data_IF_282648873373
#
_entry.id   IF_282648873373
#
_cell.length_a   1.000
_cell.length_b   1.000
_cell.length_c   1.000
_cell.angle_alpha   90.00
_cell.angle_beta   90.00
_cell.angle_gamma   90.00
#
_symmetry.space_group_name_H-M   'P 1'
#
loop_
_entity.id
_entity.type
_entity.pdbx_description
1 polymer ?
#
# COMPACT_ATOMS: atom_id res chain seq x y z
N UNK A 1 -10.32 -10.26 13.80
CA UNK A 1 -10.16 -9.48 12.44
C UNK A 1 -8.80 -9.45 11.69
N UNK A 2 -7.79 -9.40 12.98
CA UNK A 2 -6.71 -10.24 11.82
C UNK A 2 -6.45 -11.56 11.52
N UNK A 3 -7.67 -12.63 11.62
CA UNK A 3 -7.25 -13.69 10.82
C UNK A 3 -8.26 -13.25 9.33
N UNK A 4 -8.98 -12.69 9.33
CA UNK A 4 -10.22 -12.41 8.11
C UNK A 4 -8.77 -11.62 7.16
N UNK A 5 -8.16 -10.46 7.67
CA UNK A 5 -7.27 -10.32 6.83
C UNK A 5 -6.03 -10.79 6.18
N UNK A 6 -5.90 -11.79 6.63
CA UNK A 6 -4.42 -12.58 6.64
C UNK A 6 -5.21 -14.06 5.31
N UNK A 7 -6.16 -14.35 5.68
CA UNK A 7 -7.03 -15.17 4.70
C UNK A 7 -7.38 -14.31 3.32
N UNK A 8 -8.14 -13.22 3.08
CA UNK A 8 -8.70 -12.20 2.07
C UNK A 8 -7.66 -11.70 1.19
N UNK A 9 -6.87 -11.11 2.00
CA UNK A 9 -5.30 -10.59 1.60
C UNK A 9 -4.06 -11.33 0.90
N UNK A 10 -4.19 -12.54 1.52
CA UNK A 10 -2.77 -12.83 0.88
C UNK A 10 -3.43 -13.54 -0.73
N UNK A 11 -4.53 -14.00 -1.25
CA UNK A 11 -4.65 -14.38 -2.15
C UNK A 11 -4.60 -13.84 -3.72
N UNK A 12 -5.52 -12.66 -3.19
CA UNK A 12 -5.29 -11.23 -3.92
C UNK A 12 -3.97 -10.31 -4.16
N UNK A 13 -2.94 -10.33 -2.65
CA UNK A 13 -2.07 -9.89 -3.03
C UNK A 13 -0.93 -10.62 -4.00
N UNK A 14 -0.62 -12.09 -3.97
CA UNK A 14 0.05 -12.82 -4.97
C UNK A 14 -0.67 -12.08 -6.59
N UNK A 15 -1.51 -11.63 -6.77
CA UNK A 15 -1.76 -11.84 -8.13
C UNK A 15 -1.58 -10.11 -8.57
N UNK A 16 -1.49 -9.23 -7.73
CA UNK A 16 -1.11 -7.74 -8.06
C UNK A 16 0.49 -7.96 -7.88
N UNK A 17 1.16 -8.78 -6.63
CA UNK A 17 2.37 -8.45 -6.72
C UNK A 17 3.16 -9.38 -8.08
N UNK A 18 2.94 -10.64 -8.77
CA UNK A 18 2.92 -10.51 -10.20
C UNK A 18 3.15 -9.97 -11.38
N UNK A 19 2.69 -8.15 -10.46
CA UNK A 19 3.32 -7.61 -11.68
C UNK A 19 3.17 -7.23 -12.68
N UNK A 20 2.24 -8.16 -13.68
CA UNK A 20 2.51 -7.56 -15.05
C UNK A 20 1.11 -7.96 -15.47
N UNK A 21 0.41 -7.18 -16.54
CA UNK A 21 -0.06 -7.28 -17.70
C UNK A 21 -1.84 -8.00 -17.41
N UNK A 22 -2.29 -8.38 -16.35
CA UNK A 22 -3.71 -8.67 -15.56
C UNK A 22 -4.13 -7.34 -14.86
N UNK A 23 -3.30 -6.34 -14.94
CA UNK A 23 -4.08 -5.02 -14.43
C UNK A 23 -5.15 -4.44 -15.66
N UNK A 24 -5.62 -5.02 -16.76
CA UNK A 24 -6.06 -4.47 -17.44
C UNK A 24 -7.45 -5.09 -17.96
N UNK A 25 -7.51 -6.40 -17.05
CA UNK A 25 -8.93 -7.05 -17.12
C UNK A 25 -9.61 -6.29 -16.38
N UNK A 26 -11.27 -6.77 -17.09
CA UNK A 26 -12.48 -6.49 -15.86
C UNK A 26 -12.40 -6.88 -14.80
N UNK A 27 -12.60 -6.70 -13.46
CA UNK A 27 -12.87 -7.21 -12.64
C UNK A 27 -13.84 -8.20 -12.20
N UNK A 28 -14.21 -9.61 -11.85
CA UNK A 28 -15.17 -10.53 -11.60
C UNK A 28 -16.30 -9.79 -10.62
N UNK A 29 -17.06 -10.45 -10.71
CA UNK A 29 -18.45 -9.69 -9.95
C UNK A 29 -17.88 -9.88 -8.54
N UNK A 30 -17.39 -11.27 -8.26
CA UNK A 30 -17.03 -11.28 -6.41
C UNK A 30 -16.26 -10.65 -6.30
N UNK A 31 -15.23 -10.41 -7.17
CA UNK A 31 -13.94 -9.50 -7.06
C UNK A 31 -13.94 -8.35 -6.62
N UNK A 32 -15.02 -7.40 -7.29
CA UNK A 32 -15.78 -5.84 -6.99
C UNK A 32 -16.18 -6.26 -6.30
N UNK A 33 -17.05 -6.86 -5.59
CA UNK A 33 -17.60 -6.87 -4.12
C UNK A 33 -16.50 -7.46 -3.21
N UNK A 34 -15.95 -8.34 -3.09
CA UNK A 34 -14.55 -8.09 -2.08
C UNK A 34 -13.71 -6.63 -2.04
N UNK A 35 -13.49 -6.57 -3.10
CA UNK A 35 -12.72 -4.96 -3.68
C UNK A 35 -13.59 -3.59 -2.41
N UNK A 36 -15.03 -3.79 -2.78
CA UNK A 36 -15.56 -2.66 -2.00
C UNK A 36 -15.74 -3.36 -0.07
N UNK A 37 -15.65 -4.36 -0.17
CA UNK A 37 -15.39 -4.77 1.73
C UNK A 37 -14.47 -4.31 2.23
N UNK A 38 -12.87 -4.82 0.66
CA UNK A 38 -11.75 -4.46 1.81
C UNK A 38 -11.43 -2.89 1.55
N UNK A 39 -12.12 -2.19 1.15
CA UNK A 39 -11.79 -0.47 0.78
C UNK A 39 -12.63 0.43 2.05
N UNK A 40 -13.67 -0.62 2.79
CA UNK A 40 -14.77 -0.10 3.85
C UNK A 40 -13.69 -0.54 4.96
N UNK A 41 -13.30 -1.91 5.23
CA UNK A 41 -12.51 -2.16 6.38
C UNK A 41 -11.40 -1.37 6.06
N UNK A 42 -10.78 -0.96 4.97
CA UNK A 42 -9.25 -0.15 5.31
C UNK A 42 -10.03 1.42 5.92
N UNK A 43 -10.86 2.32 5.35
CA UNK A 43 -11.28 3.17 5.85
C UNK A 43 -11.98 2.93 7.63
N UNK A 44 -12.51 2.19 7.89
CA UNK A 44 -12.80 2.04 9.33
C UNK A 44 -11.60 1.79 10.36
N UNK A 45 -10.47 1.19 9.46
CA UNK A 45 -8.76 0.84 10.21
C UNK A 45 -8.45 2.43 10.24
N UNK A 46 -7.99 3.23 9.28
CA UNK A 46 -7.30 4.39 8.57
C UNK A 46 -8.09 5.15 9.88
N UNK A 47 -9.72 5.49 9.69
CA UNK A 47 -10.06 6.26 10.52
C UNK A 47 -9.81 5.71 12.19
N UNK A 48 -10.15 4.65 12.54
CA UNK A 48 -9.44 4.10 14.42
C UNK A 48 -8.47 4.84 14.56
N UNK A 49 -7.35 4.16 13.20
CA UNK A 49 -5.91 5.03 13.53
C UNK A 49 -5.62 6.78 14.13
N UNK A 50 -6.31 6.75 13.08
CA UNK A 50 -6.37 8.26 13.17
C UNK A 50 -6.57 9.07 14.66
N UNK A 51 -8.14 8.70 14.70
CA UNK A 51 -8.99 8.56 15.95
C UNK A 51 -7.56 8.57 17.16
N UNK A 52 -7.29 7.17 16.99
CA UNK A 52 -6.20 6.91 18.10
C UNK A 52 -4.99 8.02 18.89
N UNK A 53 -4.44 8.97 17.39
CA UNK A 53 -2.93 9.57 17.03
C UNK A 53 -3.71 10.69 17.89
N UNK A 54 -4.67 11.21 17.75
CA UNK A 54 -5.64 12.47 18.04
C UNK A 54 -5.91 12.79 19.38
N UNK A 55 -5.81 11.59 20.09
CA UNK A 55 -5.60 11.56 21.48
C UNK A 55 -3.84 11.54 22.48
N UNK A 56 -3.40 11.65 21.29
CA UNK A 56 -2.27 12.24 21.69
C UNK A 56 -1.25 10.90 21.84
N UNK A 57 -1.29 9.90 20.86
CA UNK A 57 -1.10 9.10 20.58
C UNK A 57 -0.09 8.96 19.16
N UNK A 58 1.50 8.74 19.41
CA UNK A 58 1.99 8.10 18.07
C UNK A 58 1.78 7.09 17.55
N UNK A 59 1.57 6.92 16.43
CA UNK A 59 0.74 5.81 15.66
C UNK A 59 2.00 4.88 14.72
N UNK A 60 2.90 3.95 14.54
CA UNK A 60 3.36 3.87 13.47
C UNK A 60 2.73 3.30 12.78
N UNK A 61 2.10 2.81 11.18
CA UNK A 61 1.85 1.81 10.47
C UNK A 61 2.62 1.66 9.13
N UNK A 62 2.82 0.42 9.30
CA UNK A 62 3.14 -0.47 8.22
C UNK A 62 1.93 0.32 6.64
N UNK A 63 2.49 0.43 5.68
CA UNK A 63 1.84 0.69 4.37
C UNK A 63 0.01 1.96 5.06
N UNK A 64 0.44 2.70 3.65
CA UNK A 64 -0.86 3.76 3.87
C UNK A 64 -2.13 3.33 3.17
N UNK A 65 -2.95 3.49 2.94
CA UNK A 65 -3.96 3.39 1.47
C UNK A 65 -3.73 4.37 0.79
N UNK A 66 -3.97 4.34 -0.45
CA UNK A 66 -3.53 5.27 -1.89
C UNK A 66 -4.80 5.13 -2.68
N UNK A 67 -5.20 6.44 -3.16
CA UNK A 67 -6.17 6.27 -4.35
C UNK A 67 -6.10 5.81 -5.50
N UNK A 68 -5.08 5.54 -5.89
CA UNK A 68 -4.02 5.05 -7.18
C UNK A 68 -4.91 3.75 -7.80
N UNK A 69 -5.15 3.63 -8.46
CA UNK A 69 -6.01 2.29 -8.98
C UNK A 69 -4.82 1.31 -9.09
N UNK A 70 -5.18 -0.08 -8.95
CA UNK A 70 -4.24 -1.04 -8.77
C UNK A 70 -2.93 -1.20 -8.48
N UNK A 71 -2.58 0.23 -7.90
CA UNK A 71 -1.52 -0.21 -6.72
C UNK A 71 -1.68 -0.88 -5.31
N UNK A 72 -0.98 -1.35 -4.42
CA UNK A 72 -0.92 -1.71 -3.06
C UNK A 72 -1.58 -0.97 -2.73
N UNK A 73 -3.34 -1.33 -2.04
CA UNK A 73 -3.47 -0.88 -0.85
C UNK A 73 -4.18 0.56 -1.68
N UNK A 74 -4.16 0.47 -2.42
CA UNK A 74 -5.02 1.28 -3.73
C UNK A 74 -6.81 0.62 -3.98
N UNK A 75 -7.47 1.46 -4.64
CA UNK A 75 -8.87 0.49 -5.26
C UNK A 75 -8.37 -0.34 -6.51
N UNK A 76 -9.22 -1.36 -5.97
CA UNK A 76 -8.90 -3.10 -7.43
C UNK A 76 -9.89 -3.27 -8.47
N UNK A 77 -10.98 -2.43 -8.27
CA UNK A 77 -12.11 -2.54 -9.18
C UNK A 77 -11.97 -2.20 -10.29
N UNK A 78 -11.52 -2.64 -11.69
CA UNK A 78 -11.37 -2.27 -12.98
C UNK A 78 -12.83 -3.12 -13.47
N UNK A 79 -13.15 -2.01 -14.32
CA UNK A 79 -14.44 -1.81 -15.15
C UNK A 79 -14.07 -1.49 -16.51
N UNK A 80 -14.56 -2.18 -17.65
CA UNK A 80 -14.78 -1.82 -18.77
C UNK A 80 -16.05 -1.80 -19.79
N UNK A 81 -16.41 -1.76 -20.88
CA UNK A 81 -17.36 -1.36 -21.83
C UNK A 81 -18.19 -3.21 -21.82
N UNK A 82 -17.61 -4.43 -21.02
CA UNK A 82 -18.32 -5.61 -21.00
C UNK A 82 -18.93 -5.66 -19.80
N UNK A 83 -18.57 -4.83 -18.35
CA UNK A 83 -18.66 -4.89 -17.28
C UNK A 83 -20.29 -4.59 -16.87
N UNK A 84 -20.91 -5.73 -16.10
CA UNK A 84 -22.20 -5.34 -15.30
C UNK A 84 -22.65 -4.08 -14.67
N UNK A 85 -23.79 -4.02 -14.93
CA UNK A 85 -24.02 -2.67 -13.93
C UNK A 85 -23.59 -2.96 -12.34
N UNK A 86 -23.28 -4.27 -12.13
CA UNK A 86 -22.67 -4.37 -10.04
C UNK A 86 -21.29 -4.09 -10.70
N UNK A 87 -20.45 -3.81 -11.00
CA UNK A 87 -19.35 -3.37 -10.98
C UNK A 87 -18.58 -2.33 -11.14
N UNK A 88 -19.82 -1.52 -11.83
CA UNK A 88 -20.19 0.08 -11.70
C UNK A 88 -20.47 0.83 -10.55
N UNK A 89 -21.64 -0.23 -9.90
CA UNK A 89 -21.75 0.28 -8.87
C UNK A 89 -20.99 0.18 -8.03
N UNK A 90 -20.11 -1.42 -7.55
CA UNK A 90 -18.61 -1.76 -6.84
C UNK A 90 -17.91 -0.46 -6.91
N UNK A 91 -17.52 -0.19 -8.46
CA UNK A 91 -16.17 0.91 -8.82
C UNK A 91 -16.68 2.01 -8.03
N UNK A 92 -18.16 2.47 -8.15
CA UNK A 92 -18.72 4.31 -7.55
C UNK A 92 -18.43 4.20 -6.07
N UNK A 93 -18.70 3.10 -5.38
CA UNK A 93 -18.88 3.13 -4.29
C UNK A 93 -17.16 3.18 -3.51
N UNK A 94 -16.57 1.64 -3.86
CA UNK A 94 -15.08 2.29 -3.95
C UNK A 94 -14.31 3.19 -4.14
N UNK A 95 -14.35 4.07 -4.72
CA UNK A 95 -14.23 5.29 -5.29
C UNK A 95 -14.47 6.27 -4.36
N UNK A 96 -15.75 6.20 -3.97
CA UNK A 96 -16.02 7.36 -3.05
C UNK A 96 -15.67 6.94 -1.67
N UNK A 97 -15.17 5.48 -1.47
CA UNK A 97 -14.72 4.99 -0.16
C UNK A 97 -12.95 5.53 0.52
N UNK A 98 -12.51 5.58 -1.02
CA UNK A 98 -10.97 6.06 -1.31
C UNK A 98 -11.40 7.51 -1.53
N UNK A 99 -11.93 8.22 -1.61
CA UNK A 99 -12.13 9.88 -1.39
C UNK A 99 -11.90 10.12 -0.03
N UNK A 100 -12.48 9.24 0.83
CA UNK A 100 -12.92 9.54 1.97
C UNK A 100 -11.80 8.86 3.25
N UNK A 101 -10.72 8.54 2.29
CA UNK A 101 -9.86 8.00 3.17
C UNK A 101 -8.58 9.18 4.09
N UNK A 102 -8.46 8.98 4.93
CA UNK A 102 -7.99 9.93 5.82
C UNK A 102 -6.68 10.27 5.57
N UNK A 103 -6.05 11.51 5.74
CA UNK A 103 -4.27 11.37 5.27
C UNK A 103 -3.65 11.20 6.46
N UNK A 104 -2.47 10.57 6.50
CA UNK A 104 -1.16 10.35 7.37
C UNK A 104 -0.97 11.45 7.34
N UNK A 105 -0.28 11.94 8.56
CA UNK A 105 0.26 12.95 8.94
C UNK A 105 1.57 13.09 8.00
N UNK A 106 2.13 12.00 8.37
CA UNK A 106 3.93 12.19 7.19
C UNK A 106 4.04 10.51 6.89
N UNK A 107 4.13 10.27 5.84
CA UNK A 107 4.41 9.17 5.08
C UNK A 107 5.93 8.76 4.64
N UNK A 108 6.71 7.86 5.22
CA UNK A 108 8.07 8.00 5.08
C UNK A 108 7.80 6.70 3.48
N UNK A 109 7.79 7.32 2.59
CA UNK A 109 8.39 6.47 0.99
C UNK A 109 9.61 6.05 0.94
N UNK A 110 10.20 4.93 1.63
CA UNK A 110 11.35 3.99 1.19
C UNK A 110 12.07 3.45 -0.04
N UNK A 111 13.13 4.64 -0.32
CA UNK A 111 13.46 4.32 -1.69
C UNK A 111 14.39 3.60 -1.61
N UNK A 112 14.21 1.70 -2.26
CA UNK A 112 15.86 1.04 -2.69
C UNK A 112 15.88 1.02 -4.00
N UNK A 113 17.46 0.70 -4.42
CA UNK A 113 17.55 0.67 -5.90
C UNK A 113 17.42 -0.61 -5.55
N UNK A 114 17.30 -1.18 -7.40
CA UNK A 114 16.82 -2.39 -8.03
C UNK A 114 17.75 -3.25 -7.52
N UNK A 115 18.77 -3.17 -7.91
CA UNK A 115 20.17 -4.06 -7.67
C UNK A 115 19.83 -4.30 -6.05
N UNK A 116 19.93 -3.84 -5.00
CA UNK A 116 20.28 -3.55 -3.41
C UNK A 116 18.69 -4.80 -3.05
N UNK A 117 17.58 -4.26 -3.68
CA UNK A 117 16.12 -4.90 -3.93
C UNK A 117 16.39 -6.26 -4.04
N UNK A 118 16.97 -6.46 -5.15
CA UNK A 118 17.31 -8.18 -5.60
C UNK A 118 18.26 -8.85 -5.17
N UNK A 119 19.09 -8.18 -4.40
CA UNK A 119 20.10 -8.69 -3.55
C UNK A 119 19.70 -9.22 -2.59
N UNK A 120 18.59 -7.65 -1.44
CA UNK A 120 18.29 -8.43 -0.45
C UNK A 120 17.31 -9.53 -0.38
N UNK A 121 16.51 -9.61 -1.70
CA UNK A 121 15.90 -10.98 -1.67
C UNK A 121 16.48 -11.94 -1.91
N UNK A 122 17.89 -12.42 -2.66
CA UNK A 122 18.89 -13.18 -3.08
C UNK A 122 18.74 -13.85 -1.69
N UNK A 123 19.97 -13.13 -0.93
CA UNK A 123 20.00 -13.22 0.63
C UNK A 123 18.99 -13.55 1.51
N UNK A 124 17.90 -13.18 1.68
CA UNK A 124 16.75 -13.81 2.78
C UNK A 124 16.70 -15.34 2.44
N UNK A 125 16.44 -15.92 3.66
CA UNK A 125 16.12 -17.20 3.93
C UNK A 125 14.73 -17.97 3.69
N UNK A 126 14.00 -17.71 3.03
CA UNK A 126 12.59 -17.64 2.58
C UNK A 126 12.13 -18.58 1.23
N UNK A 127 11.21 -19.87 1.70
CA UNK A 127 10.68 -20.73 0.16
C UNK A 127 9.50 -19.63 0.16
N UNK A 128 9.68 -20.12 -1.74
CA UNK A 128 8.90 -18.74 -2.51
C UNK A 128 9.57 -17.23 -2.74
N UNK A 129 10.79 -17.23 -2.82
CA UNK A 129 11.31 -16.05 -2.97
C UNK A 129 10.61 -15.58 -4.76
N UNK A 130 10.44 -13.94 -4.52
CA UNK A 130 9.97 -13.24 -5.69
C UNK A 130 11.07 -13.27 -6.91
N UNK A 131 10.34 -13.64 -8.07
CA UNK A 131 11.84 -13.48 -9.34
C UNK A 131 12.85 -12.15 -9.46
N UNK A 132 13.35 -11.96 -9.92
CA UNK A 132 13.64 -10.73 -10.44
C UNK A 132 13.11 -9.75 -11.27
N UNK A 133 12.14 -10.52 -11.92
CA UNK A 133 10.94 -9.83 -12.76
C UNK A 133 10.15 -9.49 -12.08
N UNK A 134 9.52 -10.20 -11.13
CA UNK A 134 8.86 -9.41 -10.20
C UNK A 134 9.29 -8.56 -9.16
N UNK A 135 10.19 -8.78 -8.81
CA UNK A 135 10.77 -7.19 -8.40
C UNK A 135 11.04 -6.23 -9.37
N UNK A 136 11.47 -5.90 -10.14
CA UNK A 136 11.58 -4.87 -11.43
C UNK A 136 10.09 -4.71 -11.51
N UNK A 137 9.07 -5.17 -11.97
CA UNK A 137 8.04 -4.88 -12.06
C UNK A 137 7.44 -3.96 -10.94
N UNK A 138 7.82 -4.70 -9.89
CA UNK A 138 6.79 -3.88 -8.51
C UNK A 138 7.79 -3.18 -8.49
N UNK A 139 9.23 -2.46 -8.23
CA UNK A 139 9.91 -1.54 -8.49
C UNK A 139 9.43 -0.27 -9.78
N UNK A 140 8.88 -0.38 -10.64
CA UNK A 140 8.71 0.40 -11.98
C UNK A 140 7.67 0.69 -11.38
N UNK A 141 6.55 -0.29 -11.35
CA UNK A 141 5.00 0.38 -10.95
C UNK A 141 4.83 1.31 -9.27
N UNK A 142 5.71 1.30 -8.75
CA UNK A 142 5.55 2.34 -7.20
C UNK A 142 6.76 3.35 -7.49
N UNK A 143 7.32 3.49 -9.00
CA UNK A 143 8.30 4.96 -8.79
C UNK A 143 7.31 5.82 -8.91
N UNK A 144 6.24 6.06 -9.35
CA UNK A 144 5.06 7.50 -9.24
C UNK A 144 4.21 7.37 -7.65
N UNK A 145 4.29 6.17 -6.89
CA UNK A 145 3.77 6.07 -5.99
C UNK A 145 3.60 7.52 -5.21
N UNK A 146 2.15 7.76 -5.06
CA UNK A 146 1.11 8.60 -4.17
C UNK A 146 0.68 7.94 -2.87
N UNK A 147 1.41 8.36 -1.93
CA UNK A 147 0.47 8.17 -0.58
C UNK A 147 -0.79 9.32 -0.06
N UNK A 148 -1.65 8.89 0.59
CA UNK A 148 -2.32 9.79 0.88
C UNK A 148 -1.87 9.81 2.53
N UNK A 149 -1.38 11.34 2.31
CA UNK A 149 -0.67 12.01 3.33
C UNK A 149 -0.44 13.18 3.13
N UNK A 150 -0.33 14.39 4.62
CA UNK A 150 0.43 15.52 4.16
C UNK A 150 1.47 16.01 4.11
N UNK A 151 2.31 15.08 4.23
CA UNK A 151 3.79 15.18 3.62
C UNK A 151 4.08 13.93 3.20
N UNK A 152 5.18 13.86 2.39
CA UNK A 152 5.84 12.72 1.85
C UNK A 152 7.23 13.10 1.85
N UNK A 153 8.14 12.33 2.86
CA UNK A 153 9.25 12.20 2.85
C UNK A 153 10.04 10.75 2.15
N UNK A 154 10.76 11.29 1.19
CA UNK A 154 11.76 10.26 0.39
C UNK A 154 12.32 9.81 1.02
N UNK A 155 12.83 8.69 1.69
CA UNK A 155 13.73 7.70 2.29
C UNK A 155 14.85 6.90 1.26
N UNK A 156 16.09 7.62 1.04
CA UNK A 156 16.79 6.54 0.84
C UNK A 156 17.39 5.40 1.48
N UNK A 157 17.17 4.14 1.29
CA UNK A 157 17.46 3.00 2.16
C UNK A 157 18.11 1.84 1.47
N UNK A 158 19.40 2.41 0.68
CA UNK A 158 20.96 1.63 0.34
C UNK A 158 21.94 1.84 1.24
N UNK A 159 22.89 1.55 1.71
CA UNK A 159 23.85 1.17 2.00
C UNK A 159 23.79 0.66 3.63
N UNK A 160 24.71 0.90 4.78
CA UNK A 160 24.87 0.07 5.98
C UNK A 160 23.60 0.36 6.56
N UNK A 161 22.68 -1.26 7.13
CA UNK A 161 21.63 -0.70 7.61
C UNK A 161 21.79 -0.19 9.00
N UNK A 162 22.95 -0.12 9.63
CA UNK A 162 22.75 0.42 11.08
C UNK A 162 22.96 1.95 11.10
N UNK A 163 23.99 2.40 9.88
CA UNK A 163 23.65 3.80 9.72
C UNK A 163 22.36 4.43 8.84
N UNK A 164 21.71 3.55 8.14
CA UNK A 164 20.33 3.95 7.56
C UNK A 164 19.38 4.22 8.70
N UNK A 165 19.04 3.13 9.86
CA UNK A 165 18.18 2.74 10.53
C UNK A 165 17.89 4.46 11.68
N UNK A 166 19.63 4.38 12.22
CA UNK A 166 19.93 5.82 12.84
C UNK A 166 19.41 7.33 11.96
N UNK A 167 19.60 7.15 10.50
CA UNK A 167 19.59 8.42 10.11
C UNK A 167 17.48 8.59 9.76
N UNK A 168 16.85 7.61 9.86
CA UNK A 168 15.92 7.11 9.83
C UNK A 168 14.70 7.55 11.12
N UNK A 169 15.48 7.21 12.41
CA UNK A 169 15.03 7.59 13.69
C UNK A 169 15.51 9.06 13.82
N UNK A 170 16.32 9.49 13.40
CA UNK A 170 16.63 11.11 13.84
C UNK A 170 16.07 11.64 12.85
N UNK A 171 15.13 11.41 11.68
CA UNK A 171 14.60 12.02 11.01
C UNK A 171 12.95 12.30 11.08
N UNK A 172 12.87 10.41 11.67
CA UNK A 172 11.21 10.81 12.73
C UNK A 172 11.06 11.47 13.94
N UNK A 173 12.67 11.59 14.57
CA UNK A 173 12.30 12.34 15.68
C UNK A 173 12.26 13.99 15.36
N UNK A 174 12.78 14.31 14.41
CA UNK A 174 13.51 16.25 13.98
C UNK A 174 11.58 16.01 13.59
N UNK A 175 10.87 15.05 13.08
CA UNK A 175 9.31 15.87 12.36
C UNK A 175 8.65 15.80 13.72
N UNK A 176 8.23 14.86 14.72
CA UNK A 176 8.08 14.61 15.90
C UNK A 176 8.11 15.90 16.84
N UNK A 177 9.57 16.28 16.67
CA UNK A 177 9.84 17.77 17.67
C UNK A 177 9.01 19.41 17.21
N UNK A 178 9.36 18.79 15.98
CA UNK A 178 8.92 20.12 15.51
C UNK A 178 7.50 20.25 15.01
N UNK A 179 6.09 19.43 16.12
CA UNK A 179 5.08 19.73 16.24
C UNK A 179 4.38 19.74 17.60
N UNK A 180 5.69 19.59 18.23
CA UNK A 180 5.45 20.18 19.97
C UNK A 180 6.85 21.19 20.10
#
# INVERSE_FOLDING_TARGET
>A
IDLIWRTLGNKSENAIMSGTSEITSPTSRLRSINGVILSLLRLLKARSIINKANHGGLMLVDRWPTSEVGKMDGPRVIIDESSGLLQHICKKIESWVYFRMPQADICYFFLVPIEVATERNRSRIKENKETDKMISARFLGNLDYKPVAKKTIRFENSGDFQVKRKEFMDSVWREISSRY
#
